data_IF_374294936759
#
_entry.id   IF_374294936759
#
_cell.length_a   1.000
_cell.length_b   1.000
_cell.length_c   1.000
_cell.angle_alpha   90.00
_cell.angle_beta   90.00
_cell.angle_gamma   90.00
#
_symmetry.space_group_name_H-M   'P 1'
#
loop_
_entity.id
_entity.type
_entity.pdbx_description
1 polymer ?
#
# COMPACT_ATOMS: atom_id res chain seq x y z
N UNK A 1 22.65 -10.31 36.50
CA UNK A 1 22.46 -10.97 35.43
C UNK A 1 21.03 -10.49 34.65
N UNK A 2 20.71 -10.27 34.09
CA UNK A 2 19.48 -9.18 34.43
C UNK A 2 18.80 -10.51 33.17
N UNK A 3 17.26 -10.48 33.97
CA UNK A 3 16.42 -11.71 33.91
C UNK A 3 15.59 -11.10 31.87
N UNK A 4 16.46 -10.60 31.18
CA UNK A 4 15.75 -10.64 29.73
C UNK A 4 15.28 -11.62 29.38
N UNK A 5 13.41 -12.28 29.87
CA UNK A 5 12.98 -12.56 28.73
C UNK A 5 12.57 -12.09 27.34
N UNK A 6 13.20 -13.12 26.94
CA UNK A 6 12.96 -12.74 25.35
C UNK A 6 11.75 -12.81 25.12
N UNK A 7 11.84 -11.25 24.68
CA UNK A 7 10.89 -10.39 23.70
C UNK A 7 10.55 -11.03 22.92
N UNK A 8 9.05 -11.49 22.68
CA UNK A 8 8.57 -12.70 21.24
C UNK A 8 9.04 -11.33 20.03
N UNK A 9 8.91 -11.73 19.20
CA UNK A 9 8.70 -10.65 18.30
C UNK A 9 7.25 -10.09 17.78
N UNK A 10 7.29 -9.11 17.77
CA UNK A 10 5.70 -8.62 17.54
C UNK A 10 5.92 -7.78 16.31
N UNK A 11 4.87 -7.73 15.16
CA UNK A 11 4.43 -6.94 14.27
C UNK A 11 2.86 -6.95 14.31
N UNK A 12 2.42 -5.58 14.36
CA UNK A 12 1.03 -5.19 14.66
C UNK A 12 1.22 -5.28 15.84
N UNK A 13 -0.35 -6.51 16.38
CA UNK A 13 -1.01 -6.50 17.29
C UNK A 13 -0.69 -8.42 17.56
N UNK A 14 0.37 -8.90 16.29
CA UNK A 14 0.41 -10.27 16.28
C UNK A 14 2.05 -10.71 16.90
N UNK A 15 1.43 -11.50 17.56
CA UNK A 15 3.24 -12.41 17.67
C UNK A 15 3.56 -13.02 16.67
N UNK A 16 4.82 -13.20 16.38
CA UNK A 16 4.92 -13.93 15.81
C UNK A 16 5.92 -15.70 15.92
N UNK A 17 5.27 -16.55 15.14
CA UNK A 17 5.78 -17.73 15.60
C UNK A 17 6.25 -18.36 14.52
N UNK A 18 6.88 -19.77 14.66
CA UNK A 18 7.55 -20.34 13.47
C UNK A 18 6.55 -20.93 12.41
N UNK A 19 5.46 -20.66 12.86
CA UNK A 19 3.89 -21.15 11.78
C UNK A 19 4.06 -19.81 10.63
N UNK A 20 4.51 -18.53 11.22
CA UNK A 20 3.83 -17.03 10.54
C UNK A 20 5.30 -17.38 9.45
N UNK A 21 6.79 -18.06 9.93
CA UNK A 21 8.07 -17.94 9.28
C UNK A 21 7.52 -19.09 7.79
N UNK A 22 7.18 -19.95 8.31
CA UNK A 22 6.64 -21.43 7.52
C UNK A 22 5.50 -20.57 5.86
N UNK A 23 5.56 -20.24 6.14
CA UNK A 23 4.24 -19.60 5.32
C UNK A 23 5.01 -18.68 4.12
N UNK A 24 6.13 -17.98 4.11
CA UNK A 24 7.23 -17.26 3.80
C UNK A 24 8.45 -18.13 2.89
N UNK A 25 8.61 -19.10 3.99
CA UNK A 25 9.96 -19.93 3.58
C UNK A 25 9.29 -21.30 2.83
N UNK A 26 8.20 -21.87 2.14
CA UNK A 26 8.08 -22.70 1.61
C UNK A 26 7.55 -22.35 0.28
N UNK A 27 8.69 -22.69 -0.57
CA UNK A 27 8.35 -21.64 -2.11
C UNK A 27 7.09 -22.12 -2.97
N UNK A 28 6.31 -21.72 -3.58
CA UNK A 28 5.15 -21.84 -4.51
C UNK A 28 3.79 -22.04 -3.30
N UNK A 29 4.22 -22.40 -2.25
CA UNK A 29 3.23 -21.47 -1.44
C UNK A 29 2.40 -20.17 -1.77
N UNK A 30 1.17 -20.38 -2.24
CA UNK A 30 0.59 -18.72 -2.41
C UNK A 30 0.73 -18.27 -1.08
N UNK A 31 1.00 -17.15 -1.29
CA UNK A 31 0.78 -16.15 -0.43
C UNK A 31 -1.41 -15.78 -1.28
N UNK A 32 -2.36 -16.41 -0.64
CA UNK A 32 -3.62 -16.35 -1.13
C UNK A 32 -4.18 -15.82 -0.05
N UNK A 33 -5.17 -14.82 -0.40
CA UNK A 33 -6.32 -14.21 0.41
C UNK A 33 -7.49 -14.65 0.42
N UNK A 34 -7.24 -16.69 0.58
CA UNK A 34 -8.42 -17.75 1.43
C UNK A 34 -9.19 -17.38 2.75
N UNK A 35 -8.63 -17.03 3.37
CA UNK A 35 -8.75 -16.26 4.66
C UNK A 35 -8.96 -14.50 4.69
N UNK A 36 -9.71 -13.69 4.90
CA UNK A 36 -9.80 -12.14 4.43
C UNK A 36 -8.51 -11.49 5.35
N UNK A 37 -8.10 -11.80 6.11
CA UNK A 37 -6.93 -11.29 6.94
C UNK A 37 -5.47 -11.76 6.49
N UNK A 38 -5.12 -13.03 6.54
CA UNK A 38 -3.99 -13.49 6.90
C UNK A 38 -2.70 -12.99 6.11
N UNK A 39 -3.08 -12.60 4.88
CA UNK A 39 -2.14 -12.34 3.74
C UNK A 39 -1.62 -10.77 3.76
N UNK A 40 -2.53 -9.61 3.84
CA UNK A 40 -2.18 -8.34 4.36
C UNK A 40 -0.97 -8.34 5.42
N UNK A 41 -1.00 -9.62 6.43
CA UNK A 41 -0.44 -9.30 7.42
C UNK A 41 1.23 -9.28 6.69
N UNK A 42 1.71 -10.07 6.56
CA UNK A 42 3.15 -10.56 5.99
C UNK A 42 3.71 -9.71 5.07
N UNK A 43 2.67 -9.00 4.03
CA UNK A 43 3.06 -7.49 3.39
C UNK A 43 3.08 -6.20 3.90
N UNK A 44 1.78 -6.08 4.65
CA UNK A 44 1.92 -5.12 5.80
C UNK A 44 3.18 -5.35 7.01
N UNK A 45 3.08 -6.44 7.31
CA UNK A 45 4.09 -6.97 7.84
C UNK A 45 5.36 -5.89 7.80
N UNK A 46 6.08 -6.24 6.55
CA UNK A 46 7.05 -5.45 5.34
C UNK A 46 6.93 -4.36 5.53
N UNK A 47 5.78 -3.37 5.34
CA UNK A 47 5.91 -2.03 5.19
C UNK A 47 5.93 -1.80 6.95
N UNK A 48 5.27 -1.92 7.99
CA UNK A 48 5.09 -1.67 9.41
C UNK A 48 7.21 -1.61 9.32
N UNK A 49 7.18 -2.71 8.91
CA UNK A 49 8.70 -2.48 9.36
C UNK A 49 9.57 -1.72 8.80
N UNK A 50 9.13 -1.29 7.31
CA UNK A 50 9.81 -0.19 6.44
C UNK A 50 9.43 0.78 7.23
N UNK A 51 7.93 1.24 7.61
CA UNK A 51 7.61 2.56 8.75
C UNK A 51 8.64 2.92 9.60
N UNK A 52 8.78 1.58 10.26
CA UNK A 52 9.64 1.24 11.77
C UNK A 52 11.06 1.70 11.60
N UNK A 53 11.67 1.38 10.45
CA UNK A 53 13.13 1.38 9.93
C UNK A 53 13.27 3.15 9.44
N UNK A 54 12.23 3.69 9.00
CA UNK A 54 12.06 5.07 8.38
C UNK A 54 12.30 6.07 9.89
N UNK A 55 11.63 5.33 11.08
CA UNK A 55 11.19 6.56 12.23
C UNK A 55 13.08 6.11 12.27
N UNK A 56 13.34 5.20 12.68
CA UNK A 56 14.66 4.31 13.52
C UNK A 56 16.03 4.58 12.81
N UNK A 57 15.93 4.80 11.85
CA UNK A 57 17.01 5.07 10.75
C UNK A 57 17.04 5.63 9.66
N UNK A 58 16.54 6.81 9.87
CA UNK A 58 15.81 8.17 8.80
C UNK A 58 17.15 7.95 7.70
N UNK A 59 18.44 8.18 7.66
CA UNK A 59 19.59 8.41 6.92
C UNK A 59 19.82 7.53 6.32
N UNK A 60 19.53 5.74 5.87
CA UNK A 60 18.97 4.73 5.12
C UNK A 60 18.70 4.97 4.08
N UNK A 61 17.55 5.89 4.00
CA UNK A 61 16.42 6.57 2.87
C UNK A 61 16.81 8.14 2.45
N UNK A 62 17.27 7.62 0.66
CA UNK A 62 17.98 8.56 0.13
C UNK A 62 16.57 9.61 0.03
N UNK A 63 15.26 8.77 -0.22
CA UNK A 63 14.18 9.72 -0.52
C UNK A 63 13.32 10.15 0.76
N UNK A 64 13.60 11.64 1.69
CA UNK A 64 12.80 11.52 2.70
C UNK A 64 11.39 12.32 2.48
N UNK A 65 11.06 12.64 1.08
CA UNK A 65 9.48 12.84 0.71
C UNK A 65 9.06 11.79 0.38
N UNK A 66 9.93 10.43 0.76
CA UNK A 66 8.90 9.32 0.57
C UNK A 66 7.28 9.05 2.08
N UNK A 67 6.58 8.53 1.79
CA UNK A 67 5.68 8.12 2.73
C UNK A 67 5.26 6.65 2.13
N UNK A 68 5.95 5.79 3.59
CA UNK A 68 5.21 4.15 3.35
C UNK A 68 3.85 4.24 4.23
N UNK A 69 2.80 3.76 3.51
CA UNK A 69 1.30 3.78 3.44
C UNK A 69 0.70 2.26 4.21
N UNK A 70 1.75 1.33 3.02
CA UNK A 70 1.09 0.28 3.02
C UNK A 70 0.29 -0.36 2.51
N UNK A 71 -0.67 -1.20 2.64
CA UNK A 71 -1.54 -1.89 1.74
C UNK A 71 -3.12 -1.72 2.30
N UNK A 72 -3.20 -1.59 3.61
CA UNK A 72 -4.30 -0.78 3.35
C UNK A 72 -4.99 0.52 3.09
N UNK A 73 -4.06 1.45 1.99
CA UNK A 73 -3.87 2.24 1.65
C UNK A 73 -5.00 2.33 0.56
N UNK A 74 -4.61 1.04 -0.23
CA UNK A 74 -5.36 0.99 -1.38
C UNK A 74 -6.04 -0.22 -1.83
N UNK A 75 -6.21 -0.96 -0.93
CA UNK A 75 -7.60 -2.26 -0.34
C UNK A 75 -8.96 -1.18 -0.10
N UNK A 76 -8.86 -0.40 0.47
CA UNK A 76 -10.14 0.80 0.30
C UNK A 76 -10.86 1.18 -0.90
N UNK A 77 -9.51 1.08 -1.90
CA UNK A 77 -10.42 1.36 -3.49
C UNK A 77 -11.07 -0.09 -4.11
N UNK A 78 -10.20 -1.00 -3.72
CA UNK A 78 -11.29 -2.06 -3.62
C UNK A 78 -12.30 -2.91 -2.93
N UNK A 79 -12.54 -1.85 -1.97
CA UNK A 79 -14.38 -2.48 -1.14
C UNK A 79 -14.75 -1.25 -1.30
N UNK A 80 -14.28 -0.02 -1.73
CA UNK A 80 -15.58 1.26 -2.04
C UNK A 80 -15.28 1.77 -3.72
N UNK A 81 -14.96 0.52 -4.67
CA UNK A 81 -14.73 1.50 -5.56
C UNK A 81 -16.08 1.24 -6.97
N UNK A 82 -17.09 0.50 -6.32
CA UNK A 82 -18.46 0.64 -6.38
C UNK A 82 -19.37 1.68 -6.19
N UNK A 83 -19.11 1.90 -5.09
CA UNK A 83 -19.54 2.95 -4.75
C UNK A 83 -19.41 4.47 -4.88
N UNK A 84 -18.05 4.44 -5.45
CA UNK A 84 -17.27 5.72 -5.51
C UNK A 84 -17.53 5.86 -7.39
N UNK A 85 -18.05 4.95 -8.25
CA UNK A 85 -18.64 4.97 -9.35
C UNK A 85 -19.94 5.38 -9.37
N UNK A 86 -20.85 5.03 -8.43
CA UNK A 86 -22.17 5.48 -8.63
C UNK A 86 -21.95 7.18 -8.40
N UNK A 87 -21.09 7.56 -7.39
CA UNK A 87 -20.88 9.23 -6.82
C UNK A 87 -19.91 9.59 -6.62
N UNK A 88 -19.10 10.02 -7.96
CA UNK A 88 -17.97 9.99 -8.26
C UNK A 88 -17.70 11.91 -7.59
N UNK A 89 -18.40 12.53 -7.49
CA UNK A 89 -18.13 13.52 -7.40
C UNK A 89 -18.30 13.88 -5.88
N UNK A 90 -19.40 13.37 -4.96
CA UNK A 90 -19.81 13.76 -3.85
C UNK A 90 -19.15 12.59 -2.96
N UNK A 91 -18.66 11.32 -3.64
CA UNK A 91 -18.24 10.12 -2.54
C UNK A 91 -16.60 10.96 -1.65
N UNK A 92 -16.91 10.55 -0.30
CA UNK A 92 -15.62 10.88 0.43
C UNK A 92 -15.58 9.45 0.70
N UNK A 93 -13.98 9.44 0.39
CA UNK A 93 -13.51 7.72 1.04
C UNK A 93 -13.63 8.52 2.86
N UNK A 94 -14.48 7.34 3.36
CA UNK A 94 -14.81 8.05 4.65
C UNK A 94 -13.32 6.84 6.18
N UNK A 95 -12.76 6.69 5.56
CA UNK A 95 -11.52 5.63 6.54
C UNK A 95 -10.18 6.77 6.63
N UNK A 96 -9.58 6.67 8.15
CA UNK A 96 -8.01 6.16 8.24
C UNK A 96 -7.29 6.89 7.80
N UNK A 97 -7.25 7.67 7.30
CA UNK A 97 -6.27 8.59 6.98
C UNK A 97 -5.26 9.70 7.78
N UNK A 98 -6.43 10.05 9.00
CA UNK A 98 -5.59 11.14 9.93
C UNK A 98 -4.97 9.95 11.17
N UNK A 99 -4.47 9.09 10.83
CA UNK A 99 -3.12 8.50 11.75
C UNK A 99 -1.97 8.53 10.73
N UNK A 100 -2.17 9.00 9.52
CA UNK A 100 -0.36 8.98 9.18
C UNK A 100 -0.07 10.63 9.58
N UNK A 101 0.71 11.11 10.06
CA UNK A 101 0.74 12.64 10.57
C UNK A 101 1.88 13.00 9.30
N UNK A 102 1.33 13.46 8.59
CA UNK A 102 1.72 14.06 7.46
C UNK A 102 2.17 14.98 7.42
N UNK A 103 3.89 15.75 7.14
CA UNK A 103 4.53 16.48 7.12
C UNK A 103 3.97 17.18 5.72
N UNK A 104 4.12 18.30 5.27
CA UNK A 104 3.79 19.21 3.88
C UNK A 104 4.37 19.23 3.08
N UNK A 105 5.63 18.05 3.13
CA UNK A 105 6.73 18.10 2.04
C UNK A 105 6.57 16.55 1.45
N UNK A 106 5.94 15.83 1.53
CA UNK A 106 5.54 14.23 0.93
C UNK A 106 4.81 14.50 -0.28
N UNK A 107 5.94 13.68 -1.33
CA UNK A 107 5.80 13.72 -2.63
C UNK A 107 5.80 12.35 -2.94
N UNK A 108 6.37 11.37 -2.70
CA UNK A 108 5.57 10.10 -3.34
C UNK A 108 5.00 8.97 -1.78
N UNK A 109 4.25 8.33 -2.57
CA UNK A 109 3.79 7.31 -1.62
C UNK A 109 4.22 5.85 -1.87
N UNK A 110 4.50 4.88 -0.95
CA UNK A 110 4.41 3.66 -1.11
C UNK A 110 3.66 2.86 -0.93
N UNK A 111 3.00 1.57 -1.94
CA UNK A 111 2.17 0.98 -0.90
C UNK A 111 2.00 -0.32 -2.18
N UNK A 112 1.37 -1.32 -1.86
CA UNK A 112 1.31 -2.23 -2.50
C UNK A 112 0.07 -2.99 -2.92
N UNK A 113 -0.62 -3.39 -4.19
CA UNK A 113 -2.37 -4.01 -4.84
C UNK A 113 -1.78 -5.44 -4.86
N UNK A 114 -3.13 -6.16 -4.16
CA UNK A 114 -3.46 -7.58 -4.84
C UNK A 114 -4.11 -7.22 -6.04
N UNK A 115 -3.57 -8.18 -6.95
CA UNK A 115 -4.53 -7.86 -8.50
C UNK A 115 -5.24 -9.34 -8.25
N UNK A 116 -6.07 -9.39 -9.03
CA UNK A 116 -7.32 -10.35 -8.85
C UNK A 116 -6.47 -11.40 -7.97
N UNK A 117 -6.32 -11.40 -6.27
CA UNK A 117 -6.11 -12.14 -5.24
C UNK A 117 -5.09 -12.72 -5.40
N UNK A 118 -3.96 -13.27 -6.77
CA UNK A 118 -3.01 -13.89 -7.38
C UNK A 118 -1.74 -13.60 -6.89
N UNK A 119 -1.58 -12.47 -6.89
CA UNK A 119 -0.26 -11.57 -6.96
C UNK A 119 -0.23 -10.13 -6.72
N UNK A 120 0.80 -9.71 -6.16
CA UNK A 120 1.33 -8.47 -5.41
C UNK A 120 1.88 -7.58 -6.35
N UNK A 121 1.50 -6.42 -6.92
CA UNK A 121 2.20 -5.09 -6.99
C UNK A 121 3.01 -4.32 -6.48
N UNK A 122 4.01 -3.94 -6.29
CA UNK A 122 4.66 -2.52 -5.48
C UNK A 122 4.23 -1.30 -6.21
N UNK A 123 3.87 -0.31 -5.84
CA UNK A 123 3.53 0.36 -6.14
C UNK A 123 3.89 1.93 -5.64
N UNK A 124 4.05 2.89 -6.52
CA UNK A 124 5.23 3.88 -6.47
C UNK A 124 3.73 5.27 -6.77
N UNK A 125 3.28 5.98 -5.92
CA UNK A 125 2.83 7.06 -6.52
C UNK A 125 3.41 8.09 -6.25
N UNK A 126 3.62 8.97 -7.43
CA UNK A 126 4.25 10.29 -7.34
C UNK A 126 3.40 11.47 -7.47
N UNK A 127 3.43 12.02 -6.29
CA UNK A 127 2.25 13.15 -6.54
C UNK A 127 2.33 14.77 -7.54
N UNK A 128 3.81 14.87 -7.05
CA UNK A 128 4.38 15.81 -8.35
C UNK A 128 4.00 16.23 -9.30
N UNK A 129 4.45 14.47 -9.89
CA UNK A 129 4.72 14.41 -11.35
C UNK A 129 2.61 13.83 -11.73
N UNK A 130 2.21 13.38 -10.73
CA UNK A 130 0.99 13.03 -10.81
C UNK A 130 1.14 11.77 -11.62
N UNK A 131 1.65 10.25 -11.14
CA UNK A 131 1.83 9.34 -11.75
C UNK A 131 2.15 8.33 -10.88
N UNK A 132 1.74 6.76 -11.29
CA UNK A 132 2.02 5.60 -10.87
C UNK A 132 2.65 4.69 -11.11
N UNK A 133 3.98 4.29 -10.74
CA UNK A 133 4.54 3.22 -11.09
C UNK A 133 4.39 1.95 -10.67
N UNK A 134 4.65 0.79 -11.53
CA UNK A 134 4.00 -0.65 -10.55
C UNK A 134 5.26 -1.49 -10.91
N UNK A 135 5.11 -2.07 -9.61
CA UNK A 135 6.34 -2.95 -9.93
C UNK A 135 6.12 -4.14 -9.72
N UNK A 136 6.13 -5.05 -11.09
CA UNK A 136 5.20 -6.34 -11.30
C UNK A 136 6.57 -7.57 -11.62
N UNK A 137 6.82 -7.84 -10.21
CA UNK A 137 7.72 -9.25 -9.90
C UNK A 137 7.27 -10.45 -10.45
N UNK A 138 6.20 -10.62 -11.15
CA UNK A 138 5.61 -11.27 -11.57
C UNK A 138 5.43 -11.55 -12.93
N UNK A 139 6.12 -10.54 -13.71
CA UNK A 139 6.00 -10.45 -15.04
C UNK A 139 5.87 -11.77 -15.91
N UNK A 140 6.64 -12.90 -15.37
CA UNK A 140 6.51 -14.09 -16.37
C UNK A 140 5.03 -15.01 -15.64
N UNK A 141 4.32 -14.61 -15.50
CA UNK A 141 2.63 -14.96 -14.86
C UNK A 141 1.59 -14.31 -15.52
N UNK A 142 1.81 -12.85 -15.65
CA UNK A 142 0.79 -12.20 -15.65
C UNK A 142 1.05 -11.15 -17.09
N UNK A 143 -0.14 -10.53 -18.15
CA UNK A 143 0.76 -10.40 -19.08
C UNK A 143 0.56 -8.76 -18.55
N UNK A 144 0.82 -7.85 -19.23
CA UNK A 144 0.88 -6.22 -19.02
C UNK A 144 -0.26 -5.67 -19.20
N UNK A 145 -1.04 -6.93 -20.16
CA UNK A 145 -2.99 -6.37 -20.81
C UNK A 145 -3.79 -6.92 -19.43
N UNK A 146 -3.21 -8.09 -18.71
CA UNK A 146 -4.44 -8.25 -17.67
C UNK A 146 -4.13 -7.24 -16.38
N UNK A 147 -3.16 -6.59 -16.47
CA UNK A 147 -3.04 -5.39 -15.31
C UNK A 147 -3.72 -4.46 -15.54
N UNK A 148 -3.67 -3.49 -16.21
CA UNK A 148 -4.09 -2.24 -17.12
C UNK A 148 -5.85 -1.89 -16.64
N UNK A 149 -6.57 -2.35 -16.48
CA UNK A 149 -7.74 -2.41 -15.88
C UNK A 149 -7.98 -2.01 -14.38
N UNK A 150 -7.04 -3.34 -13.40
CA UNK A 150 -6.70 -2.74 -12.19
C UNK A 150 -5.93 -1.01 -12.00
N UNK A 151 -4.35 -1.20 -12.65
CA UNK A 151 -3.98 0.18 -12.39
C UNK A 151 -4.70 1.36 -13.24
N UNK A 152 -5.36 1.32 -13.84
CA UNK A 152 -6.31 2.43 -14.06
C UNK A 152 -7.73 2.82 -13.43
N UNK A 153 -8.42 1.76 -12.70
CA UNK A 153 -8.94 1.92 -11.80
C UNK A 153 -8.54 2.51 -10.75
N UNK A 154 -7.46 2.44 -9.89
CA UNK A 154 -6.49 3.11 -8.88
C UNK A 154 -6.02 4.66 -9.94
N UNK A 155 -5.19 4.53 -10.39
CA UNK A 155 -5.26 5.96 -11.18
C UNK A 155 -6.75 7.15 -11.32
N UNK A 156 -7.82 6.47 -11.20
CA UNK A 156 -8.72 7.12 -11.42
C UNK A 156 -9.17 7.74 -10.25
N UNK A 157 -9.03 6.64 -9.13
CA UNK A 157 -9.54 7.03 -7.69
C UNK A 157 -8.30 7.95 -6.69
N UNK A 158 -7.47 7.53 -6.87
CA UNK A 158 -5.86 7.79 -5.90
C UNK A 158 -6.22 9.68 -5.95
N UNK A 159 -6.51 10.50 -7.39
CA UNK A 159 -6.62 12.49 -6.96
C UNK A 159 -7.76 12.02 -6.28
N UNK A 160 -8.57 11.76 -5.93
CA UNK A 160 -9.48 11.43 -4.79
C UNK A 160 -9.19 11.53 -3.44
N UNK A 161 -8.73 10.04 -3.56
CA UNK A 161 -8.38 9.98 -1.93
C UNK A 161 -7.04 10.93 -1.40
N UNK A 162 -5.63 11.21 -2.10
CA UNK A 162 -4.70 12.55 -2.21
C UNK A 162 -5.23 13.07 -1.78
N UNK A 163 -6.16 13.71 -2.14
CA UNK A 163 -7.39 15.39 -1.79
C UNK A 163 -7.78 15.09 -0.58
N UNK A 164 -8.67 14.07 0.03
CA UNK A 164 -8.78 13.83 1.04
C UNK A 164 -7.67 13.70 2.31
N UNK A 165 -6.79 12.81 1.75
CA UNK A 165 -5.84 12.74 2.43
C UNK A 165 -5.03 13.83 2.80
N UNK A 166 -4.40 14.59 2.19
CA UNK A 166 -3.69 15.94 2.38
C UNK A 166 -4.33 16.83 2.52
N UNK A 167 -6.01 16.89 3.05
CA UNK A 167 -7.17 17.91 3.05
C UNK A 167 -6.75 19.12 2.15
N UNK A 168 -6.14 18.74 0.82
CA UNK A 168 -5.70 19.76 -0.20
C UNK A 168 -6.94 20.04 -1.05
N UNK A 169 -8.13 20.98 -0.54
CA UNK A 169 -8.84 21.60 -1.21
C UNK A 169 -8.93 21.60 -2.88
N UNK A 170 -7.55 22.96 -2.98
CA UNK A 170 -7.13 22.96 -4.35
C UNK A 170 -6.47 21.87 -5.16
N UNK A 171 -6.32 20.89 -4.71
CA UNK A 171 -5.63 19.55 -5.70
C UNK A 171 -7.01 19.70 -7.12
N UNK A 172 -6.59 19.68 -8.17
CA UNK A 172 -6.96 19.32 -9.36
C UNK A 172 -7.40 17.92 -9.75
N UNK A 173 -8.37 17.55 -9.12
CA UNK A 173 -8.89 15.87 -9.07
C UNK A 173 -9.19 15.61 -10.75
N UNK A 174 -8.93 16.34 -11.80
CA UNK A 174 -9.40 15.69 -12.61
C UNK A 174 -7.87 15.09 -14.01
N UNK A 175 -6.97 15.29 -13.49
CA UNK A 175 -6.26 15.08 -13.76
C UNK A 175 -5.44 13.83 -13.77
N UNK A 176 -6.16 13.21 -14.50
CA UNK A 176 -5.47 11.25 -14.54
C UNK A 176 -4.07 11.00 -13.99
N UNK A 177 -3.94 10.47 -13.24
CA UNK A 177 -2.28 9.89 -13.11
C UNK A 177 -1.66 8.99 -14.08
N UNK A 178 -0.24 9.78 -14.50
CA UNK A 178 0.10 8.83 -15.77
C UNK A 178 0.69 7.63 -14.92
N UNK A 179 0.39 6.64 -16.38
CA UNK A 179 1.03 5.07 -15.88
C UNK A 179 2.14 5.25 -16.16
N UNK A 180 3.04 4.60 -15.68
CA UNK A 180 4.65 4.35 -16.15
C UNK A 180 4.53 3.02 -15.68
N UNK A 181 5.26 2.19 -16.41
CA UNK A 181 5.57 0.50 -16.30
C UNK A 181 7.07 0.32 -16.77
#
# INVERSE_FOLDING_TARGET
MSNQKSKKLRINQEIVTAKWFSDIETPGKKLSKTYLLFLSHHIEAGFELLKLRQINNPDLFLNKTALVVGVKFLEEIDELYDEFLDDKKDFQFETGFDKYNIEKNINFFYSAIAVAEKYWLGVVVNLEKRSITTFNCAAMKSTYASLVPYVNAYAMVLPFMIRNFLKDVSMDIKLYFKIFN
#
